data_IF_392196353462
#
_entry.id   IF_392196353462
#
_cell.length_a   1.000
_cell.length_b   1.000
_cell.length_c   1.000
_cell.angle_alpha   90.00
_cell.angle_beta   90.00
_cell.angle_gamma   90.00
#
_symmetry.space_group_name_H-M   'P 1'
#
loop_
_entity.id
_entity.type
_entity.pdbx_description
1 polymer ?
#
# COMPACT_ATOMS: atom_id res chain seq x y z
N UNK A 1 39.02 3.26 -21.63
CA UNK A 1 38.63 2.63 -22.52
C UNK A 1 37.19 3.47 -22.72
N UNK A 2 36.28 3.72 -23.63
CA UNK A 2 35.46 4.24 -23.57
C UNK A 2 34.16 3.44 -22.52
N UNK A 3 33.16 3.87 -21.70
CA UNK A 3 32.34 3.21 -21.10
C UNK A 3 31.10 3.01 -21.95
N UNK A 4 30.10 1.88 -21.00
CA UNK A 4 29.51 1.11 -21.44
C UNK A 4 28.06 2.29 -21.72
N UNK A 5 27.08 1.94 -22.65
CA UNK A 5 26.14 2.87 -22.42
C UNK A 5 25.19 2.41 -21.33
N UNK A 6 24.41 3.63 -20.65
CA UNK A 6 23.77 3.64 -19.33
C UNK A 6 22.79 4.76 -19.83
N UNK A 7 21.37 3.88 -18.46
CA UNK A 7 20.05 4.19 -18.81
C UNK A 7 19.95 5.59 -17.89
N UNK A 8 21.43 5.85 -16.76
CA UNK A 8 21.38 6.79 -16.05
C UNK A 8 22.30 7.41 -15.94
N UNK A 9 22.42 8.66 -16.96
CA UNK A 9 23.49 9.46 -17.50
C UNK A 9 23.65 10.33 -16.02
N UNK A 10 25.15 10.82 -15.82
CA UNK A 10 25.70 12.31 -15.35
C UNK A 10 24.84 13.21 -15.37
N UNK A 11 24.56 14.46 -14.53
CA UNK A 11 24.76 15.45 -14.44
C UNK A 11 25.06 16.19 -16.05
N UNK A 12 23.90 17.14 -16.67
CA UNK A 12 24.57 17.66 -17.73
C UNK A 12 23.67 16.83 -19.23
N UNK A 13 23.38 15.36 -18.84
CA UNK A 13 22.92 14.63 -19.70
C UNK A 13 21.79 14.05 -19.73
N UNK A 14 21.10 14.69 -21.01
CA UNK A 14 19.49 14.69 -20.03
C UNK A 14 18.79 13.39 -21.29
N UNK A 15 18.03 12.64 -20.16
CA UNK A 15 17.71 11.01 -20.82
C UNK A 15 16.37 11.71 -21.66
N UNK A 16 15.99 12.68 -21.74
CA UNK A 16 14.89 13.05 -22.93
C UNK A 16 15.30 14.71 -23.09
N UNK A 17 14.98 14.90 -24.46
CA UNK A 17 15.21 16.44 -24.92
C UNK A 17 14.25 17.29 -24.44
N UNK A 18 14.11 18.51 -23.82
CA UNK A 18 13.13 19.17 -23.48
C UNK A 18 12.79 20.80 -23.45
N UNK A 19 11.38 20.80 -24.42
CA UNK A 19 11.97 22.30 -24.52
C UNK A 19 10.52 23.01 -24.55
N UNK A 20 10.85 24.14 -23.59
CA UNK A 20 9.27 25.09 -23.32
C UNK A 20 8.96 25.13 -22.01
N UNK A 21 9.53 23.96 -20.91
CA UNK A 21 8.66 23.90 -20.18
C UNK A 21 9.68 25.02 -18.67
N UNK A 22 8.98 25.86 -18.27
CA UNK A 22 9.74 27.04 -17.02
C UNK A 22 9.25 26.47 -15.50
N UNK A 23 10.05 26.34 -15.05
CA UNK A 23 9.92 25.46 -13.38
C UNK A 23 10.16 27.00 -12.53
N UNK A 24 9.67 27.01 -11.76
CA UNK A 24 9.24 28.49 -11.02
C UNK A 24 9.37 27.34 -9.36
N UNK A 25 10.59 28.13 -8.53
CA UNK A 25 10.38 27.57 -6.92
C UNK A 25 10.62 28.93 -5.87
N UNK A 26 10.47 28.85 -4.38
CA UNK A 26 10.63 29.85 -3.94
C UNK A 26 11.81 29.13 -2.63
N UNK A 27 12.74 30.18 -2.11
CA UNK A 27 13.77 29.47 -1.43
C UNK A 27 13.21 29.26 -0.43
N UNK A 28 13.54 27.80 0.40
CA UNK A 28 12.79 27.39 1.53
C UNK A 28 12.96 28.31 2.69
N UNK A 29 13.65 29.19 2.71
CA UNK A 29 14.27 30.10 3.85
C UNK A 29 12.77 31.22 3.82
N UNK A 30 12.18 31.38 2.61
CA UNK A 30 11.26 32.01 2.44
C UNK A 30 9.90 31.48 2.69
N UNK A 31 9.77 30.60 2.75
CA UNK A 31 8.81 29.47 2.92
C UNK A 31 8.37 28.48 4.15
N UNK A 32 7.16 28.27 4.82
CA UNK A 32 7.15 28.07 5.93
C UNK A 32 7.52 26.33 5.67
N UNK A 33 7.83 25.87 6.85
CA UNK A 33 8.37 24.62 6.69
C UNK A 33 7.42 23.16 6.54
N UNK A 34 6.27 23.62 7.25
CA UNK A 34 4.97 22.71 7.17
C UNK A 34 3.58 23.56 6.92
N UNK A 35 3.05 24.10 6.23
CA UNK A 35 2.04 24.88 5.81
C UNK A 35 0.90 23.96 6.00
N UNK A 36 0.03 24.19 6.45
CA UNK A 36 -1.74 23.45 6.83
C UNK A 36 -1.12 21.98 6.86
N UNK A 37 0.16 21.33 7.49
CA UNK A 37 0.36 19.98 7.63
C UNK A 37 -0.96 19.13 8.05
N UNK A 38 -1.73 19.41 9.18
CA UNK A 38 -2.54 18.68 9.46
C UNK A 38 -3.75 18.83 8.54
N UNK A 39 -4.76 20.18 8.14
CA UNK A 39 -5.49 20.01 7.48
C UNK A 39 -5.75 19.08 6.12
N UNK A 40 -4.23 19.29 5.36
CA UNK A 40 -3.82 18.96 4.37
C UNK A 40 -3.83 17.36 4.38
N UNK A 41 -2.96 17.16 5.49
CA UNK A 41 -2.94 15.57 5.41
C UNK A 41 -4.00 14.89 5.91
N UNK A 42 -5.13 14.96 6.30
CA UNK A 42 -6.19 14.44 6.99
C UNK A 42 -6.77 14.32 5.42
N UNK A 43 -7.34 15.13 4.99
CA UNK A 43 -7.69 15.05 3.53
C UNK A 43 -7.42 14.12 2.07
N UNK A 44 -5.98 14.54 2.39
CA UNK A 44 -5.06 14.15 1.34
C UNK A 44 -4.52 12.28 1.79
N UNK A 45 -4.90 11.77 3.20
CA UNK A 45 -4.54 10.86 3.35
C UNK A 45 -5.86 10.06 2.92
N UNK A 46 -6.83 10.59 3.22
CA UNK A 46 -7.95 9.89 3.32
C UNK A 46 -8.34 9.54 1.36
N UNK A 47 -8.15 10.60 0.76
CA UNK A 47 -8.22 11.02 -0.41
C UNK A 47 -7.09 9.64 -1.14
N UNK A 48 -5.86 9.18 -0.92
CA UNK A 48 -4.69 8.44 -0.92
C UNK A 48 -5.00 6.94 -0.28
N UNK A 49 -5.76 6.69 0.79
CA UNK A 49 -5.99 5.34 1.15
C UNK A 49 -7.31 4.92 0.76
N UNK A 50 -8.41 5.92 0.29
CA UNK A 50 -9.44 5.18 -0.09
C UNK A 50 -9.43 4.79 -1.40
N UNK A 51 -8.32 5.20 -2.50
CA UNK A 51 -8.25 4.88 -3.85
C UNK A 51 -7.69 3.49 -3.77
N UNK A 52 -6.65 3.07 -2.60
CA UNK A 52 -6.06 2.16 -2.57
C UNK A 52 -6.95 0.66 -1.97
N UNK A 53 -8.08 1.25 -0.81
CA UNK A 53 -8.62 0.60 -0.16
C UNK A 53 -8.93 -1.13 -0.57
N UNK A 54 -9.40 -1.23 -1.72
CA UNK A 54 -10.13 -2.30 -2.03
C UNK A 54 -8.91 -3.46 -2.61
N UNK A 55 -7.16 -2.69 -2.99
CA UNK A 55 -6.29 -3.99 -3.31
C UNK A 55 -6.19 -4.50 -2.04
N UNK A 56 -6.03 -3.79 -0.46
CA UNK A 56 -5.55 -4.20 0.68
C UNK A 56 -7.05 -4.79 1.25
N UNK A 57 -8.18 -4.00 1.44
CA UNK A 57 -8.83 -4.61 2.33
C UNK A 57 -9.85 -6.03 1.72
N UNK A 58 -10.12 -6.18 0.80
CA UNK A 58 -10.11 -7.42 -0.04
C UNK A 58 -9.07 -8.76 0.49
N UNK A 59 -8.00 -8.59 0.52
CA UNK A 59 -7.52 -9.62 1.08
C UNK A 59 -7.00 -9.87 2.36
N UNK A 60 -6.79 -8.86 2.98
CA UNK A 60 -7.16 -9.02 3.86
C UNK A 60 -8.64 -9.60 4.99
N UNK A 61 -9.59 -9.33 4.30
CA UNK A 61 -10.76 -9.83 4.66
C UNK A 61 -10.81 -11.01 4.16
N UNK A 62 -10.54 -11.48 3.57
CA UNK A 62 -10.15 -12.96 2.80
C UNK A 62 -9.54 -13.93 3.52
N UNK A 63 -8.11 -13.15 4.15
CA UNK A 63 -7.33 -14.03 4.94
C UNK A 63 -7.87 -14.31 6.12
N UNK A 64 -8.30 -13.26 6.90
CA UNK A 64 -8.23 -13.01 7.98
C UNK A 64 -9.88 -13.90 8.20
N UNK A 65 -10.99 -14.07 7.30
CA UNK A 65 -11.93 -14.36 7.24
C UNK A 65 -11.89 -16.15 7.26
N UNK A 66 -10.62 -16.55 6.35
CA UNK A 66 -10.52 -17.69 6.56
C UNK A 66 -9.98 -17.90 7.70
N UNK A 67 -8.77 -17.55 8.38
CA UNK A 67 -8.51 -18.07 9.85
C UNK A 67 -9.60 -18.34 10.62
N UNK A 68 -10.66 -17.06 10.70
CA UNK A 68 -11.16 -16.68 11.70
C UNK A 68 -12.67 -18.04 11.98
N UNK A 69 -12.69 -18.36 10.67
CA UNK A 69 -13.67 -19.66 10.73
C UNK A 69 -12.70 -21.14 10.59
N UNK A 70 -11.22 -21.18 9.84
CA UNK A 70 -10.82 -22.19 10.57
C UNK A 70 -10.52 -22.38 11.73
N UNK A 71 -10.71 -21.50 12.67
CA UNK A 71 -9.82 -21.77 13.86
C UNK A 71 -11.21 -22.23 14.95
N UNK A 72 -12.75 -21.69 14.58
CA UNK A 72 -13.48 -21.99 14.85
C UNK A 72 -13.87 -23.50 14.57
N UNK A 73 -14.22 -23.73 13.02
CA UNK A 73 -14.42 -25.07 13.37
C UNK A 73 -13.69 -26.47 13.67
N UNK A 74 -12.30 -25.96 13.92
CA UNK A 74 -11.15 -27.02 15.01
C UNK A 74 -11.58 -27.09 15.99
N UNK A 75 -11.68 -26.12 16.63
CA UNK A 75 -12.73 -25.90 17.96
C UNK A 75 -13.95 -26.61 18.02
N UNK A 76 -14.85 -26.65 16.95
CA UNK A 76 -15.67 -27.28 17.25
C UNK A 76 -15.69 -28.47 16.74
N UNK A 77 -14.70 -29.17 15.80
CA UNK A 77 -14.25 -30.49 15.48
C UNK A 77 -13.70 -31.70 17.23
N UNK A 78 -13.03 -30.98 17.73
CA UNK A 78 -12.39 -31.16 19.09
C UNK A 78 -13.26 -30.70 20.27
N UNK A 79 -14.65 -31.01 20.01
CA UNK A 79 -15.73 -30.75 20.90
C UNK A 79 -16.64 -31.47 21.14
N UNK A 80 -17.32 -32.21 22.12
CA UNK A 80 -18.16 -33.24 22.13
C UNK A 80 -19.06 -33.29 21.40
N UNK A 81 -19.83 -32.08 20.64
CA UNK A 81 -20.62 -32.26 19.79
C UNK A 81 -20.16 -32.43 17.94
N UNK A 82 -18.54 -31.93 18.16
CA UNK A 82 -18.14 -31.73 16.59
C UNK A 82 -17.95 -33.52 16.45
N UNK A 83 -17.69 -34.22 17.57
CA UNK A 83 -17.20 -35.64 17.78
C UNK A 83 -18.28 -36.39 17.42
N UNK A 84 -19.83 -36.67 17.90
CA UNK A 84 -20.70 -36.76 18.12
C UNK A 84 -21.50 -36.80 16.40
N UNK A 85 -21.18 -35.40 15.82
CA UNK A 85 -21.57 -35.22 14.74
C UNK A 85 -20.40 -35.89 13.55
N UNK A 86 -19.45 -35.88 13.75
CA UNK A 86 -18.24 -36.81 13.04
C UNK A 86 -18.05 -38.64 13.09
N UNK A 87 -18.53 -38.62 14.21
CA UNK A 87 -17.72 -40.00 14.17
C UNK A 87 -19.18 -41.11 13.87
N UNK A 88 -20.37 -40.33 13.19
CA UNK A 88 -21.34 -41.12 12.36
C UNK A 88 -21.24 -41.32 11.04
N UNK A 89 -19.94 -40.99 10.84
CA UNK A 89 -19.41 -41.31 9.18
C UNK A 89 -18.49 -42.34 8.99
N UNK A 90 -18.65 -42.83 9.47
CA UNK A 90 -18.54 -44.50 9.54
C UNK A 90 -19.29 -46.20 9.54
#
# INVERSE_FOLDING_TARGET
MPGPLAYSPWWGTPIKKQKGIGAYTISPYQSKAAPNMIRTYIFNAYRRLSGEAFFFVIPFAIGYGTYAWAKKYDAWQNSKAGHIALGGSH
#
